data_IF_491782050101
#
_entry.id   IF_491782050101
#
_cell.length_a   1.000
_cell.length_b   1.000
_cell.length_c   1.000
_cell.angle_alpha   90.00
_cell.angle_beta   90.00
_cell.angle_gamma   90.00
#
_symmetry.space_group_name_H-M   'P 1'
#
loop_
_entity.id
_entity.type
_entity.pdbx_description
1 polymer ?
#
# COMPACT_ATOMS: atom_id res chain seq x y z
N UNK A 1 -12.17 21.52 8.54
CA UNK A 1 -11.74 21.63 6.99
C UNK A 1 -11.64 20.53 6.41
N UNK A 2 -10.87 19.53 6.43
CA UNK A 2 -10.33 18.03 5.30
C UNK A 2 -12.10 17.23 5.83
N UNK A 3 -12.46 17.21 6.79
CA UNK A 3 -13.84 16.32 6.97
C UNK A 3 -15.09 16.75 7.17
N UNK A 4 -15.41 18.07 6.42
CA UNK A 4 -17.03 18.60 5.92
C UNK A 4 -17.22 18.23 4.36
N UNK A 5 -16.34 18.09 3.74
CA UNK A 5 -16.68 18.29 2.30
C UNK A 5 -16.97 16.55 1.80
N UNK A 6 -17.75 16.45 0.94
CA UNK A 6 -18.36 14.64 0.08
C UNK A 6 -17.44 14.27 -0.63
N UNK A 7 -16.86 12.85 -0.25
CA UNK A 7 -16.04 12.02 -1.05
C UNK A 7 -16.73 12.34 -2.40
N UNK A 8 -15.91 12.48 -3.91
CA UNK A 8 -16.02 12.16 -4.86
C UNK A 8 -15.22 11.33 -5.63
N UNK A 9 -15.19 11.24 -6.96
CA UNK A 9 -14.43 10.17 -7.71
C UNK A 9 -12.82 11.07 -7.99
N UNK A 10 -13.30 12.37 -7.70
CA UNK A 10 -11.45 13.21 -7.72
C UNK A 10 -10.96 12.90 -6.10
N UNK A 11 -11.60 12.73 -5.46
CA UNK A 11 -10.63 12.67 -3.91
C UNK A 11 -9.81 11.92 -3.36
N UNK A 12 -9.25 10.84 -4.43
CA UNK A 12 -8.72 10.11 -4.11
C UNK A 12 -7.83 9.36 -5.23
N UNK A 13 -6.50 9.60 -4.77
CA UNK A 13 -5.23 9.00 -5.72
C UNK A 13 -4.95 7.51 -5.62
N UNK A 14 -4.38 6.86 -6.63
CA UNK A 14 -4.24 5.12 -6.18
C UNK A 14 -2.47 5.40 -6.61
N UNK A 15 -1.99 4.77 -6.00
CA UNK A 15 -0.91 4.63 -5.68
C UNK A 15 -0.26 4.04 -7.21
N UNK A 16 0.93 5.48 -7.82
CA UNK A 16 1.65 5.09 -9.20
C UNK A 16 0.92 5.74 -10.08
N UNK A 17 -0.56 6.53 -9.94
CA UNK A 17 -1.37 7.31 -10.93
C UNK A 17 -1.42 8.44 -10.66
N UNK A 18 -0.54 9.13 -9.82
CA UNK A 18 -0.43 10.73 -9.64
C UNK A 18 0.82 11.03 -10.43
N UNK A 19 1.25 12.32 -9.89
CA UNK A 19 2.50 12.92 -10.50
C UNK A 19 3.49 12.95 -9.76
N UNK A 20 5.09 12.52 -10.45
CA UNK A 20 6.23 12.75 -9.52
C UNK A 20 6.24 14.52 -8.82
N UNK A 21 7.13 14.05 -7.86
CA UNK A 21 7.57 15.45 -7.09
C UNK A 21 8.45 16.36 -7.83
N UNK A 22 8.43 17.17 -7.59
CA UNK A 22 9.31 17.82 -9.14
C UNK A 22 11.21 18.02 -8.84
N UNK A 23 11.85 16.82 -7.77
CA UNK A 23 12.70 16.63 -8.11
C UNK A 23 12.74 15.15 -7.70
N UNK A 24 11.74 14.43 -7.82
CA UNK A 24 11.60 13.02 -8.00
C UNK A 24 12.43 12.44 -9.52
N UNK A 25 13.31 11.79 -9.08
CA UNK A 25 14.25 10.68 -9.90
C UNK A 25 15.86 11.58 -10.77
N UNK A 26 15.44 13.05 -9.98
CA UNK A 26 16.60 13.88 -10.28
C UNK A 26 17.73 12.97 -9.37
N UNK A 27 19.27 13.07 -10.04
CA UNK A 27 20.35 12.78 -9.57
C UNK A 27 21.51 13.81 -9.61
N UNK A 28 21.06 14.45 -8.53
CA UNK A 28 22.13 15.90 -8.23
C UNK A 28 23.12 14.94 -7.52
N UNK A 29 24.83 15.79 -7.97
CA UNK A 29 25.85 15.31 -7.33
C UNK A 29 26.21 15.07 -5.90
N UNK A 30 26.03 14.24 -5.03
CA UNK A 30 25.89 13.65 -3.25
C UNK A 30 27.06 13.68 -2.84
N UNK A 31 28.57 13.42 -3.47
CA UNK A 31 29.41 13.27 -2.50
C UNK A 31 30.60 12.77 -3.51
N UNK A 32 31.92 13.31 -3.30
CA UNK A 32 33.09 12.80 -4.03
C UNK A 32 33.59 11.12 -3.19
N UNK A 33 34.27 10.38 -3.49
CA UNK A 33 35.13 9.55 -3.01
C UNK A 33 35.88 10.07 -1.84
N UNK A 34 36.42 9.36 -1.11
CA UNK A 34 37.75 9.59 0.26
C UNK A 34 39.17 10.27 -0.80
N UNK A 35 39.17 9.62 -1.83
CA UNK A 35 40.35 9.30 -2.75
C UNK A 35 39.97 10.52 -3.95
N UNK A 36 38.89 11.30 -3.92
CA UNK A 36 38.89 12.48 -4.70
C UNK A 36 38.63 11.95 -6.22
N UNK A 37 39.12 10.45 -6.58
CA UNK A 37 39.07 10.38 -7.56
C UNK A 37 37.07 9.81 -8.63
N UNK A 38 36.24 10.14 -7.55
CA UNK A 38 35.27 9.66 -7.62
C UNK A 38 33.32 10.63 -7.48
N UNK A 39 32.94 10.95 -8.50
CA UNK A 39 31.80 11.16 -8.18
C UNK A 39 30.71 10.58 -7.81
N UNK A 40 29.90 10.61 -6.72
CA UNK A 40 28.88 10.45 -6.28
C UNK A 40 27.29 10.61 -6.92
N UNK A 41 26.58 10.47 -7.70
CA UNK A 41 24.99 11.25 -7.50
C UNK A 41 23.80 10.08 -7.36
N UNK A 42 23.06 10.75 -6.40
CA UNK A 42 22.00 10.19 -5.52
C UNK A 42 20.80 10.65 -6.43
N UNK A 43 20.07 9.36 -6.90
CA UNK A 43 18.61 8.99 -7.09
C UNK A 43 17.66 9.62 -6.03
N UNK A 44 16.99 11.22 -6.46
CA UNK A 44 15.96 11.04 -5.35
C UNK A 44 14.99 10.34 -5.61
N UNK A 45 14.50 10.51 -4.32
CA UNK A 45 13.00 9.37 -4.71
C UNK A 45 11.47 10.64 -3.86
N UNK A 46 10.68 11.23 -4.21
CA UNK A 46 10.23 12.04 -3.72
C UNK A 46 9.27 11.01 -2.45
N UNK A 47 9.25 9.99 -2.17
CA UNK A 47 8.40 8.89 -1.36
C UNK A 47 6.75 8.95 -1.63
N UNK A 48 6.29 9.87 -2.73
CA UNK A 48 4.91 10.22 -2.46
C UNK A 48 4.16 8.55 -2.82
N UNK A 49 3.22 8.58 -2.41
CA UNK A 49 2.43 7.01 -2.81
C UNK A 49 1.58 7.14 -4.49
N UNK A 50 1.55 8.16 -4.36
CA UNK A 50 0.96 8.29 -5.94
C UNK A 50 1.93 8.93 -7.31
N UNK A 51 3.43 8.77 -6.62
CA UNK A 51 4.35 9.10 -7.28
C UNK A 51 4.48 7.79 -8.57
N UNK A 52 4.15 7.75 -9.84
CA UNK A 52 5.10 6.45 -10.40
C UNK A 52 6.06 5.51 -10.47
N UNK A 53 7.18 6.56 -9.56
CA UNK A 53 8.07 6.02 -9.88
C UNK A 53 8.30 5.31 -8.20
N UNK A 54 8.05 6.01 -7.37
CA UNK A 54 8.16 5.73 -5.93
C UNK A 54 7.36 4.61 -5.48
N UNK A 55 5.81 4.48 -5.96
CA UNK A 55 5.14 3.87 -5.27
C UNK A 55 5.20 2.09 -5.35
N UNK A 56 6.27 1.16 -5.71
CA UNK A 56 6.41 0.17 -5.73
C UNK A 56 7.08 0.08 -4.57
N UNK A 57 8.09 0.98 -3.90
CA UNK A 57 9.21 0.72 -3.30
C UNK A 57 8.09 1.51 -1.75
N UNK A 58 7.02 1.80 -1.88
CA UNK A 58 6.16 2.24 -0.57
C UNK A 58 5.36 0.90 -0.79
N UNK A 59 4.99 0.18 -2.05
CA UNK A 59 4.23 -0.82 -1.51
C UNK A 59 4.68 -1.59 -0.51
N UNK A 60 6.27 -2.19 -1.45
CA UNK A 60 6.71 -3.20 -1.02
C UNK A 60 7.22 -2.88 0.54
N UNK A 61 7.38 -1.92 1.19
CA UNK A 61 7.71 -1.63 2.33
C UNK A 61 6.39 -1.94 3.58
N UNK A 62 5.31 -1.00 2.92
CA UNK A 62 4.01 -1.09 3.96
C UNK A 62 3.46 -2.73 3.86
N UNK A 63 3.95 -3.57 3.06
CA UNK A 63 3.55 -4.81 2.51
C UNK A 63 4.27 -5.71 3.53
N UNK A 64 5.73 -5.18 3.84
CA UNK A 64 6.29 -5.72 4.68
C UNK A 64 6.28 -5.74 6.18
N UNK A 65 6.12 -4.38 6.50
CA UNK A 65 5.59 -4.10 7.25
C UNK A 65 4.19 -4.82 8.05
N UNK A 66 3.32 -4.56 7.33
CA UNK A 66 1.83 -4.96 7.30
C UNK A 66 2.32 -7.24 7.73
N UNK A 67 2.77 -7.62 6.54
CA UNK A 67 3.20 -8.96 6.79
C UNK A 67 3.67 -9.46 7.68
N UNK A 68 4.91 -8.63 7.96
CA UNK A 68 5.46 -9.07 9.33
C UNK A 68 4.60 -9.29 10.86
N UNK A 69 3.73 -7.83 10.94
CA UNK A 69 2.90 -8.14 12.05
C UNK A 69 1.58 -9.26 11.94
N UNK A 70 1.43 -9.47 10.59
CA UNK A 70 0.29 -10.06 10.46
C UNK A 70 0.64 -12.00 11.05
N UNK A 71 1.99 -12.01 10.42
CA UNK A 71 2.19 -13.89 10.47
C UNK A 71 3.24 -13.75 11.62
N UNK A 72 3.48 -12.55 12.37
CA UNK A 72 4.06 -12.84 13.66
C UNK A 72 3.19 -13.29 14.62
N UNK A 73 1.64 -12.80 14.65
CA UNK A 73 1.03 -12.86 15.29
C UNK A 73 0.46 -14.62 15.06
N UNK A 74 0.16 -14.96 13.61
CA UNK A 74 0.21 -16.21 13.12
C UNK A 74 1.10 -17.22 13.51
N UNK A 75 2.04 -17.33 13.57
CA UNK A 75 3.01 -17.92 14.24
C UNK A 75 2.56 -18.06 16.02
N UNK A 76 2.22 -16.86 16.44
CA UNK A 76 2.24 -17.16 17.78
C UNK A 76 0.85 -17.59 18.50
N UNK A 77 0.13 -17.27 17.86
CA UNK A 77 -0.78 -17.72 18.09
C UNK A 77 -1.53 -19.19 17.27
N UNK A 78 -0.89 -19.61 16.59
CA UNK A 78 -1.02 -21.12 15.95
C UNK A 78 -1.95 -20.81 14.55
N UNK A 79 -2.00 -19.54 14.33
CA UNK A 79 -3.98 -19.56 13.75
C UNK A 79 -3.41 -18.97 12.64
N UNK A 80 -3.97 -19.21 11.47
CA UNK A 80 -3.72 -18.06 10.01
C UNK A 80 -5.18 -17.24 10.16
N UNK A 81 -4.47 -16.49 9.18
CA UNK A 81 -5.66 -15.36 8.72
C UNK A 81 -6.27 -15.86 7.70
N UNK A 82 -7.51 -14.98 7.85
CA UNK A 82 -8.88 -14.56 6.69
C UNK A 82 -9.01 -14.17 5.74
N UNK A 83 -9.39 -13.77 5.10
CA UNK A 83 -9.52 -12.50 3.60
C UNK A 83 -10.86 -12.19 3.87
N UNK A 84 -11.54 -10.83 4.43
CA UNK A 84 -12.70 -10.40 4.54
C UNK A 84 -13.00 -9.17 3.73
N UNK A 85 -14.11 -8.68 3.12
CA UNK A 85 -14.66 -7.64 2.64
C UNK A 85 -15.95 -6.91 3.41
N UNK A 86 -15.42 -5.64 4.17
CA UNK A 86 -16.44 -4.84 4.19
C UNK A 86 -16.63 -3.82 3.80
N UNK A 87 -18.43 -3.81 3.63
CA UNK A 87 -18.69 -2.48 2.63
C UNK A 87 -19.94 -2.49 3.02
N UNK A 88 -20.55 -1.19 2.50
CA UNK A 88 -21.75 -0.41 2.80
C UNK A 88 -22.43 -0.12 1.34
N UNK A 89 -23.80 -0.39 1.27
CA UNK A 89 -24.38 -0.41 0.40
C UNK A 89 -24.02 1.21 -0.96
N UNK A 90 -23.82 0.98 -1.70
CA UNK A 90 -23.10 1.78 -2.97
C UNK A 90 -23.96 3.58 -2.93
N UNK A 91 -25.57 2.94 -2.68
CA UNK A 91 -26.32 4.37 -2.73
C UNK A 91 -26.22 5.25 -1.53
N UNK A 92 -25.95 4.38 0.09
CA UNK A 92 -25.92 5.25 0.96
C UNK A 92 -24.32 6.22 0.96
N UNK A 93 -23.64 6.20 -0.14
CA UNK A 93 -21.95 6.79 -0.39
C UNK A 93 -22.35 7.84 -0.59
N UNK A 94 -23.27 8.25 -1.20
CA UNK A 94 -23.41 9.49 -2.50
C UNK A 94 -23.08 10.81 -1.66
N UNK A 95 -22.96 11.02 -0.06
CA UNK A 95 -23.01 11.95 0.46
C UNK A 95 -21.86 12.05 1.39
N UNK A 96 -21.47 11.12 1.64
CA UNK A 96 -20.08 10.98 2.67
C UNK A 96 -19.18 11.70 2.34
N UNK A 97 -18.96 12.06 3.29
CA UNK A 97 -17.53 12.88 4.06
C UNK A 97 -16.76 11.75 4.32
N UNK A 98 -15.07 12.42 4.99
CA UNK A 98 -14.30 11.25 5.43
C UNK A 98 -14.57 10.63 6.75
N UNK A 99 -15.26 11.61 7.20
CA UNK A 99 -16.00 10.93 8.69
C UNK A 99 -16.69 9.95 8.85
N UNK A 100 -17.98 10.29 7.68
CA UNK A 100 -18.74 9.02 7.23
C UNK A 100 -17.82 7.78 6.99
N UNK A 101 -16.94 7.83 6.12
CA UNK A 101 -15.77 6.66 5.96
C UNK A 101 -15.97 5.94 6.91
N UNK A 102 -14.80 6.69 8.29
CA UNK A 102 -14.34 6.52 9.51
C UNK A 102 -15.58 5.95 10.29
N UNK A 103 -16.70 6.66 10.62
CA UNK A 103 -17.74 5.83 11.28
C UNK A 103 -18.54 4.58 10.63
N UNK A 104 -18.64 4.82 9.85
CA UNK A 104 -20.11 4.05 9.00
C UNK A 104 -19.28 2.73 8.48
N UNK A 105 -18.03 2.74 8.02
CA UNK A 105 -17.51 1.97 6.93
C UNK A 105 -16.72 1.12 8.14
N UNK A 106 -15.59 2.00 8.99
CA UNK A 106 -14.63 1.24 9.74
C UNK A 106 -15.20 1.03 11.08
N UNK A 107 -15.29 1.92 11.70
CA UNK A 107 -16.39 1.31 13.04
C UNK A 107 -17.31 0.75 13.47
N UNK A 108 -18.03 0.65 12.55
CA UNK A 108 -19.61 0.06 11.82
C UNK A 108 -18.84 -1.41 11.79
N UNK A 109 -17.70 -1.03 10.76
CA UNK A 109 -17.36 -2.39 9.98
C UNK A 109 -16.55 -3.48 11.43
N UNK A 110 -15.85 -2.64 12.13
CA UNK A 110 -15.03 -3.14 13.38
C UNK A 110 -16.13 -3.86 14.50
N UNK A 111 -16.94 -3.19 14.71
CA UNK A 111 -17.93 -3.88 15.79
C UNK A 111 -18.82 -4.81 14.93
N UNK A 112 -19.08 -4.88 13.67
CA UNK A 112 -19.66 -5.94 12.95
C UNK A 112 -18.91 -7.13 12.67
N UNK A 113 -17.64 -6.74 12.16
CA UNK A 113 -17.23 -7.98 11.86
C UNK A 113 -16.05 -8.98 13.61
N UNK A 114 -16.17 -8.04 14.32
CA UNK A 114 -15.65 -8.73 15.63
C UNK A 114 -17.18 -9.56 16.23
N UNK A 115 -18.46 -8.97 15.84
CA UNK A 115 -19.79 -9.52 16.02
C UNK A 115 -19.74 -10.77 15.64
N UNK A 116 -18.76 -11.47 14.35
CA UNK A 116 -18.82 -11.96 13.20
C UNK A 116 -18.00 -12.76 13.56
N UNK A 117 -16.54 -13.06 14.59
CA UNK A 117 -15.49 -13.77 15.11
C UNK A 117 -14.08 -13.46 14.26
N UNK A 118 -14.08 -12.15 13.73
CA UNK A 118 -13.25 -11.57 13.61
C UNK A 118 -12.53 -10.26 14.59
N UNK A 119 -11.44 -10.68 15.97
CA UNK A 119 -10.98 -10.07 16.67
C UNK A 119 -10.06 -9.44 16.21
N UNK A 120 -9.04 -9.52 15.36
CA UNK A 120 -7.93 -8.39 14.65
C UNK A 120 -7.78 -8.87 13.19
N UNK A 121 -7.16 -7.30 13.04
CA UNK A 121 -6.68 -7.74 11.80
C UNK A 121 -6.30 -6.35 11.27
N UNK A 122 -5.82 -6.34 9.67
CA UNK A 122 -5.90 -5.05 8.97
C UNK A 122 -6.68 -4.86 7.86
N UNK A 123 -6.91 -3.63 7.84
CA UNK A 123 -8.29 -3.03 7.01
C UNK A 123 -7.70 -2.16 6.31
N UNK A 124 -7.90 -2.62 4.72
CA UNK A 124 -7.07 -1.86 3.20
C UNK A 124 -8.19 -1.24 2.80
N UNK A 125 -8.48 0.08 3.16
CA UNK A 125 -9.76 0.88 2.49
C UNK A 125 -9.22 1.20 0.82
N UNK A 126 -10.74 0.87 -0.04
CA UNK A 126 -10.51 1.04 -1.24
C UNK A 126 -11.61 2.15 -1.94
N UNK A 127 -11.29 3.35 -2.20
CA UNK A 127 -12.53 4.08 -2.53
C UNK A 127 -13.32 3.99 -3.88
N UNK A 128 -12.66 2.67 -5.04
CA UNK A 128 -13.41 2.81 -5.88
C UNK A 128 -13.64 0.84 -6.53
N UNK A 129 -14.56 0.60 -6.83
CA UNK A 129 -15.42 -0.52 -7.71
C UNK A 129 -15.16 -0.08 -8.93
N UNK A 130 -14.42 -1.83 -9.39
CA UNK A 130 -14.54 -1.46 -11.02
C UNK A 130 -16.11 -1.58 -11.36
N UNK A 131 -16.23 -0.99 -12.60
CA UNK A 131 -17.36 -0.93 -13.16
C UNK A 131 -17.75 -1.52 -14.35
N UNK A 132 -18.80 -2.19 -14.84
CA UNK A 132 -19.32 -2.75 -15.94
C UNK A 132 -18.68 -2.92 -17.13
N UNK A 133 -18.18 -1.53 -17.43
CA UNK A 133 -17.10 -1.16 -18.53
C UNK A 133 -15.92 -1.83 -18.87
N UNK A 134 -15.44 -1.65 -17.58
CA UNK A 134 -13.74 -2.19 -16.93
C UNK A 134 -13.59 -3.72 -17.33
N UNK A 135 -14.88 -4.29 -16.46
CA UNK A 135 -15.29 -6.22 -16.93
C UNK A 135 -15.38 -5.97 -18.43
N UNK A 136 -15.81 -5.55 -19.01
CA UNK A 136 -16.58 -6.13 -20.30
C UNK A 136 -14.80 -5.52 -21.38
N UNK A 137 -14.43 -4.53 -21.27
CA UNK A 137 -13.20 -4.52 -22.12
C UNK A 137 -11.76 -5.59 -21.68
N UNK A 138 -11.73 -5.74 -20.11
CA UNK A 138 -11.04 -6.88 -19.90
C UNK A 138 -11.62 -8.17 -20.60
N UNK A 139 -12.61 -8.59 -20.03
CA UNK A 139 -13.07 -9.47 -21.03
C UNK A 139 -12.51 -10.10 -22.49
N UNK A 140 -12.98 -9.08 -23.48
CA UNK A 140 -13.09 -8.99 -24.37
C UNK A 140 -11.06 -8.78 -24.90
N UNK A 141 -10.51 -8.19 -24.55
CA UNK A 141 -8.86 -8.22 -24.51
C UNK A 141 -8.54 -9.53 -24.53
N UNK A 142 -9.41 -10.66 -23.53
CA UNK A 142 -8.49 -11.72 -22.92
C UNK A 142 -8.87 -13.07 -24.25
N UNK A 143 -9.68 -12.80 -25.01
CA UNK A 143 -10.18 -13.47 -26.11
C UNK A 143 -10.02 -14.82 -25.94
N UNK A 144 -10.91 -15.81 -24.95
CA UNK A 144 -11.30 -16.87 -25.48
C UNK A 144 -11.59 -18.00 -24.24
N UNK A 145 -11.38 -17.56 -22.72
CA UNK A 145 -11.43 -18.83 -21.81
C UNK A 145 -11.11 -17.78 -20.31
N UNK A 146 -12.55 -18.14 -19.69
CA UNK A 146 -12.81 -18.96 -18.54
C UNK A 146 -14.08 -18.96 -17.80
N UNK A 147 -14.72 -19.84 -17.60
CA UNK A 147 -15.59 -19.90 -17.00
C UNK A 147 -14.94 -20.08 -15.51
N UNK A 148 -15.24 -19.36 -14.12
CA UNK A 148 -14.43 -19.13 -13.34
C UNK A 148 -14.28 -17.62 -12.10
N UNK A 149 -14.97 -17.65 -11.62
CA UNK A 149 -14.79 -16.60 -10.54
C UNK A 149 -13.75 -16.70 -9.90
N UNK A 150 -12.87 -16.01 -8.76
CA UNK A 150 -11.69 -15.90 -7.99
C UNK A 150 -10.44 -15.39 -8.32
N UNK A 151 -9.78 -15.72 -9.01
CA UNK A 151 -7.99 -15.13 -9.17
C UNK A 151 -8.31 -14.26 -10.64
N UNK A 152 -9.43 -13.62 -10.89
CA UNK A 152 -9.36 -12.75 -12.40
C UNK A 152 -9.22 -11.32 -11.93
N UNK A 153 -9.58 -10.90 -10.66
CA UNK A 153 -9.80 -9.64 -10.41
C UNK A 153 -8.07 -8.93 -9.77
N UNK A 154 -7.39 -9.91 -9.70
CA UNK A 154 -5.73 -9.49 -9.31
C UNK A 154 -5.79 -8.78 -10.93
N UNK A 155 -5.67 -9.58 -11.88
CA UNK A 155 -5.18 -9.31 -13.08
C UNK A 155 -5.58 -8.15 -14.03
N UNK A 156 -7.19 -7.67 -13.43
CA UNK A 156 -8.24 -6.75 -13.86
C UNK A 156 -7.72 -5.26 -13.47
N UNK A 157 -7.28 -5.24 -12.25
CA UNK A 157 -6.91 -4.00 -11.84
C UNK A 157 -5.45 -3.32 -12.44
N UNK A 158 -4.28 -4.83 -12.24
CA UNK A 158 -3.32 -4.54 -13.46
C UNK A 158 -3.70 -4.06 -14.80
N UNK A 159 -4.66 -4.77 -15.48
CA UNK A 159 -5.54 -4.09 -16.53
C UNK A 159 -5.25 -2.74 -17.00
N UNK A 160 -6.42 -2.44 -15.49
CA UNK A 160 -6.54 -0.95 -15.46
C UNK A 160 -5.73 -0.05 -15.19
N UNK A 161 -4.79 -0.39 -14.98
CA UNK A 161 -3.40 0.37 -14.75
C UNK A 161 -2.34 0.16 -16.06
N UNK A 162 -2.42 -0.25 -16.45
CA UNK A 162 -1.73 -0.68 -17.70
C UNK A 162 -2.34 0.57 -18.84
N UNK A 163 -3.67 0.47 -18.72
CA UNK A 163 -4.35 1.38 -19.75
C UNK A 163 -4.76 2.71 -19.31
N UNK A 164 -4.77 2.77 -17.93
CA UNK A 164 -4.09 4.47 -17.47
C UNK A 164 -2.78 5.08 -17.28
N UNK A 165 -1.82 3.78 -18.15
CA UNK A 165 -0.53 4.06 -18.09
C UNK A 165 -0.53 4.48 -19.59
N UNK A 166 -1.33 3.92 -20.28
CA UNK A 166 -1.49 4.08 -22.10
C UNK A 166 -1.98 5.40 -22.09
N UNK A 167 -2.66 6.40 -21.31
CA UNK A 167 -3.16 7.59 -21.49
C UNK A 167 -4.57 7.84 -20.67
N UNK A 168 -5.28 6.45 -20.46
CA UNK A 168 -6.79 6.29 -20.38
C UNK A 168 -6.90 7.03 -19.06
N UNK A 169 -7.90 7.69 -18.81
CA UNK A 169 -8.77 8.11 -17.41
C UNK A 169 -8.97 7.13 -16.86
N UNK A 170 -8.61 7.02 -15.83
CA UNK A 170 -8.71 6.17 -14.60
C UNK A 170 -10.55 5.90 -14.38
N UNK A 171 -11.13 6.69 -14.24
CA UNK A 171 -12.61 7.26 -14.05
C UNK A 171 -13.15 6.77 -15.10
N UNK A 172 -12.79 6.36 -16.20
CA UNK A 172 -13.50 5.56 -17.36
C UNK A 172 -14.10 4.14 -16.69
N UNK A 173 -13.11 3.72 -15.73
CA UNK A 173 -12.92 2.15 -15.21
C UNK A 173 -13.52 2.30 -13.91
N UNK A 174 -13.86 2.61 -13.19
CA UNK A 174 -14.16 2.70 -12.12
C UNK A 174 -15.34 3.59 -11.49
N UNK A 175 -15.60 3.28 -10.28
CA UNK A 175 -17.16 3.87 -10.04
C UNK A 175 -17.00 4.18 -8.41
N UNK A 176 -17.52 5.32 -7.60
CA UNK A 176 -16.84 5.62 -6.13
C UNK A 176 -17.84 4.49 -5.24
N UNK A 177 -17.02 3.68 -4.93
CA UNK A 177 -17.40 2.40 -3.61
C UNK A 177 -16.92 2.01 -2.52
N UNK A 178 -16.38 3.04 -1.39
CA UNK A 178 -15.98 2.71 -0.91
C UNK A 178 -16.01 1.28 -0.15
N UNK A 179 -15.01 0.37 0.25
CA UNK A 179 -15.34 -0.53 0.80
C UNK A 179 -13.39 -1.04 1.41
N UNK A 180 -13.62 -1.78 2.61
CA UNK A 180 -12.36 -2.32 3.54
C UNK A 180 -12.12 -3.69 2.75
N UNK A 181 -10.40 -4.31 2.32
CA UNK A 181 -10.37 -5.68 2.28
C UNK A 181 -9.46 -5.42 4.29
N UNK A 182 -10.02 -7.07 4.26
CA UNK A 182 -9.71 -7.25 6.00
C UNK A 182 -8.99 -8.73 6.05
N UNK A 183 -7.66 -8.60 6.34
CA UNK A 183 -7.02 -9.28 6.60
C UNK A 183 -6.94 -9.57 7.97
N UNK A 184 -7.75 -10.62 8.87
CA UNK A 184 -7.95 -10.97 10.42
C UNK A 184 -7.83 -12.18 11.03
N UNK A 185 -8.03 -12.47 11.70
CA UNK A 185 -7.95 -13.64 12.86
C UNK A 185 -9.52 -13.88 13.49
N UNK A 186 -9.53 -15.20 13.58
CA UNK A 186 -10.94 -15.84 14.25
C UNK A 186 -11.64 -17.04 13.32
N UNK A 187 -12.85 -16.96 13.89
CA UNK A 187 -13.83 -18.09 13.13
C UNK A 187 -14.74 -16.86 12.44
N UNK A 188 -15.16 -17.17 11.52
CA UNK A 188 -16.31 -15.76 11.40
C UNK A 188 -17.21 -16.33 10.49
N UNK A 189 -18.22 -15.82 10.16
CA UNK A 189 -19.05 -16.46 8.69
C UNK A 189 -19.68 -15.14 8.25
N UNK A 190 -20.20 -15.38 7.02
CA UNK A 190 -20.85 -14.43 6.33
C UNK A 190 -21.72 -13.40 6.78
N UNK A 191 -21.86 -12.18 6.49
CA UNK A 191 -23.28 -11.24 6.84
C UNK A 191 -23.60 -10.38 6.07
N UNK A 192 -24.71 -10.17 5.40
CA UNK A 192 -25.25 -9.43 4.75
C UNK A 192 -26.80 -8.72 5.96
N UNK A 193 -26.56 -7.45 5.44
CA UNK A 193 -27.75 -6.76 6.20
C UNK A 193 -28.19 -5.76 4.96
N UNK A 194 -29.10 -4.77 5.73
CA UNK A 194 -29.23 -3.80 4.16
C UNK A 194 -28.55 -2.66 4.14
N UNK A 195 -27.83 -2.31 5.66
CA UNK A 195 -27.01 -1.15 5.95
C UNK A 195 -25.52 -1.65 5.81
N UNK A 196 -25.21 -3.19 5.41
CA UNK A 196 -23.77 -3.54 5.55
C UNK A 196 -23.44 -5.04 5.26
N UNK A 197 -22.32 -5.34 4.89
CA UNK A 197 -22.02 -6.42 4.04
C UNK A 197 -20.47 -6.91 4.54
N UNK A 198 -20.42 -8.25 4.83
CA UNK A 198 -19.43 -8.66 5.08
C UNK A 198 -19.22 -10.07 4.64
N UNK A 199 -18.23 -10.11 3.57
CA UNK A 199 -17.90 -11.51 2.14
C UNK A 199 -16.81 -11.63 2.49
N UNK A 200 -16.36 -12.82 2.51
CA UNK A 200 -15.07 -13.10 2.22
C UNK A 200 -14.59 -13.48 0.60
N UNK A 201 -13.42 -13.30 0.56
CA UNK A 201 -13.12 -13.36 -1.00
C UNK A 201 -13.51 -14.82 -1.86
N UNK A 202 -13.91 -15.94 -1.36
CA UNK A 202 -14.88 -17.17 -1.80
C UNK A 202 -16.20 -16.75 -1.78
N UNK A 203 -16.75 -15.46 -1.78
CA UNK A 203 -17.87 -15.42 -1.65
C UNK A 203 -18.95 -15.02 -0.43
N UNK A 204 -19.78 -16.30 0.14
CA UNK A 204 -20.90 -16.64 1.04
C UNK A 204 -19.97 -18.08 1.55
N UNK A 205 -19.07 -18.34 1.29
CA UNK A 205 -18.47 -19.89 1.65
C UNK A 205 -17.52 -19.78 2.68
N UNK A 206 -17.37 -20.95 3.82
CA UNK A 206 -16.62 -20.73 4.69
C UNK A 206 -15.04 -20.14 4.24
N UNK A 207 -14.57 -19.49 5.00
CA UNK A 207 -13.31 -18.54 5.34
C UNK A 207 -12.19 -19.29 4.91
N UNK A 208 -11.50 -18.96 3.53
CA UNK A 208 -10.03 -20.36 3.46
C UNK A 208 -8.91 -19.42 4.01
N UNK A 209 -8.28 -20.57 5.25
CA UNK A 209 -6.96 -19.39 5.67
C UNK A 209 -6.03 -19.16 4.65
N UNK A 210 -5.25 -18.07 4.84
CA UNK A 210 -4.28 -17.75 3.88
C UNK A 210 -2.82 -18.13 4.63
N UNK A 211 -1.71 -18.46 3.77
CA UNK A 211 -1.02 -19.14 3.78
C UNK A 211 -0.23 -18.11 3.58
N UNK A 212 1.49 -17.85 4.59
CA UNK A 212 2.30 -17.01 3.89
C UNK A 212 2.22 -15.88 2.89
N UNK A 213 2.33 -16.84 1.75
CA UNK A 213 2.88 -16.35 0.04
C UNK A 213 1.44 -15.65 0.04
N UNK A 214 0.55 -16.70 0.55
CA UNK A 214 -1.08 -15.70 -0.14
C UNK A 214 -1.35 -14.40 0.84
N UNK A 215 -1.35 -14.32 1.88
CA UNK A 215 -1.03 -12.86 2.90
C UNK A 215 -0.11 -12.21 2.28
N UNK A 216 1.36 -12.11 1.53
CA UNK A 216 1.88 -10.99 1.01
C UNK A 216 1.48 -10.48 -0.26
N UNK A 217 1.16 -11.95 -1.20
CA UNK A 217 0.76 -11.52 -2.47
C UNK A 217 -0.60 -10.68 -2.69
N UNK A 218 -1.47 -10.93 -1.33
CA UNK A 218 -2.95 -10.37 -1.31
C UNK A 218 -2.66 -8.91 -0.41
N UNK A 219 -2.02 -8.55 0.19
CA UNK A 219 -1.80 -7.67 0.67
C UNK A 219 -1.02 -6.26 -0.43
N UNK A 220 -0.08 -7.16 -1.28
CA UNK A 220 0.47 -6.48 -1.99
C UNK A 220 -0.42 -5.88 -3.29
N UNK A 221 -1.25 -6.96 -3.66
CA UNK A 221 -2.30 -6.34 -4.39
C UNK A 221 -2.98 -5.60 -4.22
N UNK A 222 -3.61 -5.52 -2.62
CA UNK A 222 -4.29 -4.66 -1.88
C UNK A 222 -3.90 -2.83 -1.88
N UNK A 223 -2.76 -3.14 -2.08
CA UNK A 223 -1.48 -1.95 -2.02
C UNK A 223 -1.80 -1.13 -3.00
N UNK A 224 -1.48 -2.23 -4.34
CA UNK A 224 -1.60 -1.50 -6.00
C UNK A 224 -2.84 -0.33 -5.86
N UNK A 225 -3.97 -0.51 -5.35
CA UNK A 225 -4.91 0.39 -5.72
C UNK A 225 -6.00 1.03 -4.48
N UNK A 226 -5.13 0.81 -3.41
CA UNK A 226 -5.59 1.84 -1.66
C UNK A 226 -5.59 2.90 -2.13
N UNK A 227 -7.12 3.31 -1.63
CA UNK A 227 -6.96 5.23 -1.51
C UNK A 227 -6.32 5.86 -0.66
N UNK A 228 -5.78 6.94 -1.57
CA UNK A 228 -5.02 8.01 -1.05
C UNK A 228 -5.41 9.37 -1.25
N UNK A 229 -6.34 9.37 -0.19
CA UNK A 229 -6.74 10.81 -0.38
C UNK A 229 -6.24 11.93 -0.61
N UNK A 230 -6.87 12.77 -1.13
CA UNK A 230 -6.01 13.75 -2.28
C UNK A 230 -5.79 15.16 -1.01
N UNK A 231 -6.89 15.39 -0.05
CA UNK A 231 -7.30 16.57 0.31
C UNK A 231 -6.88 16.40 1.88
N UNK A 232 -6.69 15.18 2.61
CA UNK A 232 -5.91 15.15 3.96
C UNK A 232 -4.71 15.27 3.90
N UNK A 233 -4.25 16.50 3.84
CA UNK A 233 -3.05 16.40 5.14
C UNK A 233 -3.50 16.02 6.19
N UNK A 234 -2.91 14.76 6.77
CA UNK A 234 -3.52 14.11 8.19
C UNK A 234 -2.88 15.37 8.85
N UNK A 235 -3.94 16.13 9.83
CA UNK A 235 -3.84 17.12 10.92
C UNK A 235 -3.53 16.01 11.78
N UNK A 236 -2.09 15.96 12.39
CA UNK A 236 -1.94 15.56 13.66
C UNK A 236 -1.38 16.33 14.25
N UNK A 237 -2.60 16.90 15.25
CA UNK A 237 -1.82 17.77 15.92
C UNK A 237 -1.01 17.05 17.41
N UNK A 238 0.62 17.62 16.76
CA UNK A 238 1.27 17.02 18.17
C UNK A 238 1.50 18.53 19.05
N UNK A 239 1.62 17.79 20.19
CA UNK A 239 2.27 19.07 21.23
C UNK A 239 3.79 19.05 20.94
N UNK A 240 4.54 20.39 20.30
CA UNK A 240 5.85 20.04 20.55
C UNK A 240 6.16 19.95 22.03
N UNK A 241 7.35 19.60 22.59
CA UNK A 241 8.00 19.41 23.96
C UNK A 241 7.85 21.34 24.70
N UNK A 242 7.84 22.29 23.67
CA UNK A 242 7.59 23.42 23.91
C UNK A 242 6.09 23.67 24.25
N UNK A 243 5.15 23.20 23.80
CA UNK A 243 3.47 23.38 24.01
C UNK A 243 2.96 24.05 22.79
N UNK A 244 3.68 24.41 21.35
CA UNK A 244 3.56 24.69 20.06
C UNK A 244 2.87 23.54 19.41
N UNK A 245 1.78 23.85 19.20
CA UNK A 245 1.02 22.93 18.22
C UNK A 245 1.50 22.75 16.72
N UNK A 246 2.47 22.04 16.81
CA UNK A 246 3.12 21.73 15.25
C UNK A 246 2.32 21.24 14.72
N UNK A 247 1.90 21.20 12.75
CA UNK A 247 0.76 20.89 12.12
C UNK A 247 2.05 19.43 11.08
N UNK A 248 2.58 18.18 11.39
CA UNK A 248 2.84 17.71 10.72
C UNK A 248 2.24 17.49 9.22
N UNK A 249 2.31 17.73 7.79
CA UNK A 249 1.53 17.16 6.90
C UNK A 249 1.97 15.84 6.28
N UNK A 250 1.23 14.86 7.00
CA UNK A 250 1.73 13.40 6.44
C UNK A 250 0.64 12.74 5.57
N UNK A 251 0.47 12.64 4.37
CA UNK A 251 -0.56 11.87 3.64
C UNK A 251 -0.13 11.04 4.14
N UNK A 252 -1.18 10.12 4.85
CA UNK A 252 -1.84 8.89 5.57
C UNK A 252 -2.32 8.07 3.86
N UNK A 253 -1.74 6.87 3.73
CA UNK A 253 -2.93 5.50 3.42
C UNK A 253 -3.59 5.34 3.98
N UNK A 254 -4.79 4.55 4.06
CA UNK A 254 -6.06 4.47 4.73
C UNK A 254 -6.22 3.01 4.97
N UNK A 255 -4.65 2.33 5.35
CA UNK A 255 -4.41 1.24 5.90
C UNK A 255 -4.41 1.15 7.61
N UNK A 256 -5.32 0.63 8.69
CA UNK A 256 -5.59 1.01 9.86
C UNK A 256 -4.98 -1.06 10.02
N UNK A 257 -4.34 -0.81 10.77
CA UNK A 257 -4.28 -2.07 12.28
C UNK A 257 -5.42 -2.24 13.21
N UNK A 258 -6.42 -3.02 13.49
CA UNK A 258 -7.22 -2.74 14.36
C UNK A 258 -7.05 -4.19 15.74
N UNK A 259 -7.83 -4.35 16.27
CA UNK A 259 -8.35 -5.15 17.73
C UNK A 259 -6.36 -5.32 18.03
N UNK A 260 -6.17 -6.86 18.35
CA UNK A 260 -4.98 -7.42 19.12
C UNK A 260 -4.07 -7.34 17.62
N UNK A 261 -4.18 -6.58 16.74
CA UNK A 261 -3.57 -6.35 15.75
C UNK A 261 -2.56 -5.26 15.98
N UNK A 262 -3.51 -4.20 16.42
CA UNK A 262 -3.20 -2.95 16.80
C UNK A 262 -1.60 -2.60 17.57
N UNK A 263 -1.21 -3.65 18.27
CA UNK A 263 -0.63 -3.34 19.73
C UNK A 263 0.67 -4.23 19.84
N UNK A 264 0.33 -5.27 18.85
CA UNK A 264 1.47 -6.64 18.59
C UNK A 264 2.75 -5.45 18.07
N UNK A 265 4.38 -6.04 18.76
CA UNK A 265 4.86 -5.90 18.27
C UNK A 265 5.85 -7.10 17.94
N UNK A 266 6.17 -7.58 17.09
CA UNK A 266 6.30 -8.53 16.06
C UNK A 266 7.89 -9.14 16.72
N UNK A 267 8.98 -8.45 17.03
CA UNK A 267 10.23 -8.85 17.85
C UNK A 267 9.72 -8.76 19.07
N UNK A 268 9.17 -8.29 19.75
CA UNK A 268 8.91 -9.32 21.20
C UNK A 268 8.17 -10.70 21.10
N UNK A 269 7.33 -10.33 20.27
CA UNK A 269 6.26 -11.61 20.20
C UNK A 269 6.96 -12.89 19.54
N UNK A 270 8.01 -12.94 18.76
CA UNK A 270 8.84 -13.77 18.31
C UNK A 270 9.94 -14.06 18.63
N UNK A 271 10.78 -13.16 19.81
CA UNK A 271 11.86 -13.35 19.60
C UNK A 271 12.70 -13.09 18.91
N UNK A 272 14.40 -12.39 19.06
CA UNK A 272 15.72 -11.53 17.80
C UNK A 272 15.14 -12.56 16.75
N UNK A 273 15.49 -14.28 16.95
CA UNK A 273 15.66 -15.39 16.22
C UNK A 273 14.48 -15.62 14.96
N UNK A 274 13.31 -15.73 15.78
CA UNK A 274 12.31 -16.15 15.07
C UNK A 274 11.56 -14.70 14.05
N UNK A 275 11.97 -13.25 14.50
CA UNK A 275 11.85 -12.23 13.77
C UNK A 275 12.82 -12.14 12.86
N UNK A 276 13.92 -12.46 12.58
CA UNK A 276 14.92 -12.20 11.62
C UNK A 276 14.12 -13.44 10.76
N UNK A 277 14.15 -14.57 10.99
CA UNK A 277 13.56 -15.89 10.16
C UNK A 277 12.43 -14.84 9.21
N UNK A 278 11.43 -14.40 9.91
CA UNK A 278 9.96 -14.21 9.23
C UNK A 278 10.70 -12.98 8.46
N UNK A 279 11.39 -11.97 9.20
CA UNK A 279 11.86 -11.11 7.83
C UNK A 279 12.42 -11.55 6.51
N UNK A 280 12.98 -12.40 6.92
CA UNK A 280 13.84 -12.77 5.56
C UNK A 280 12.80 -13.75 4.77
N UNK A 281 12.26 -14.11 5.18
CA UNK A 281 11.09 -14.57 4.01
C UNK A 281 10.04 -14.02 3.53
N UNK A 282 9.58 -12.83 4.24
CA UNK A 282 8.95 -11.97 3.67
C UNK A 282 9.71 -11.00 2.69
N UNK A 283 11.23 -10.18 2.88
CA UNK A 283 11.56 -9.84 2.29
C UNK A 283 11.84 -10.68 0.80
N UNK A 284 12.18 -12.07 1.04
CA UNK A 284 12.35 -12.86 -0.47
C UNK A 284 11.21 -12.64 -1.13
N UNK A 285 9.76 -12.76 -0.72
CA UNK A 285 8.64 -13.21 -1.16
C UNK A 285 8.53 -11.41 -1.92
N UNK A 286 9.04 -10.50 -1.48
CA UNK A 286 8.69 -9.31 -2.25
C UNK A 286 10.20 -8.57 -2.69
N UNK A 287 10.44 -9.35 -3.10
CA UNK A 287 12.21 -9.31 -3.88
C UNK A 287 13.07 -7.90 -3.35
N UNK A 288 13.16 -8.51 -1.77
CA UNK A 288 13.87 -7.56 -1.10
C UNK A 288 14.94 -8.03 -0.46
N UNK A 289 16.18 -7.61 0.22
CA UNK A 289 16.83 -8.12 1.28
C UNK A 289 16.69 -8.21 2.19
N UNK A 290 16.66 -9.03 3.53
CA UNK A 290 17.27 -8.94 4.91
C UNK A 290 18.70 -9.63 5.47
N UNK A 291 19.19 -8.60 5.73
CA UNK A 291 20.94 -8.84 6.50
C UNK A 291 21.09 -8.11 7.58
N UNK A 292 21.86 -8.78 8.22
CA UNK A 292 22.26 -7.82 9.74
C UNK A 292 21.21 -7.26 10.42
N UNK A 293 19.67 -7.64 10.61
CA UNK A 293 18.65 -6.86 10.84
C UNK A 293 18.33 -5.81 10.26
N UNK A 294 18.72 -5.67 8.86
CA UNK A 294 18.38 -4.20 8.39
C UNK A 294 17.52 -4.81 6.99
N UNK A 295 16.47 -4.08 6.91
CA UNK A 295 16.13 -4.67 5.65
C UNK A 295 16.77 -3.24 4.34
N UNK A 296 17.23 -4.18 3.11
CA UNK A 296 17.89 -4.41 1.97
C UNK A 296 17.08 -4.12 1.09
N UNK A 297 17.56 -3.61 -0.17
CA UNK A 297 16.68 -2.67 -1.58
C UNK A 297 15.51 -3.90 -2.06
N UNK A 298 14.80 -3.55 -2.80
CA UNK A 298 14.27 -2.00 -2.13
C UNK A 298 12.92 -2.46 -1.04
N UNK A 299 13.77 -2.36 -0.22
CA UNK A 299 13.65 -1.38 1.25
C UNK A 299 14.09 -1.18 2.46
N UNK A 300 14.74 0.37 2.22
CA UNK A 300 15.78 1.08 3.10
C UNK A 300 17.02 0.87 3.71
N UNK A 301 18.29 1.09 2.36
CA UNK A 301 19.75 0.39 3.27
C UNK A 301 19.71 2.04 3.70
N UNK A 302 19.21 3.15 4.19
CA UNK A 302 19.81 4.44 4.25
C UNK A 302 18.52 5.37 4.02
N UNK A 303 18.03 6.18 4.43
CA UNK A 303 17.57 8.11 4.35
C UNK A 303 18.74 8.24 4.04
N UNK A 304 19.69 7.79 4.86
CA UNK A 304 21.08 8.39 5.61
C UNK A 304 22.53 8.03 5.09
N UNK A 305 22.85 6.94 3.73
CA UNK A 305 23.61 7.23 3.04
C UNK A 305 25.02 6.14 3.43
N UNK A 306 24.75 4.78 1.96
CA UNK A 306 25.59 3.46 1.86
C UNK A 306 25.58 2.07 2.31
N UNK A 307 24.68 1.23 1.20
CA UNK A 307 25.57 -0.17 1.00
C UNK A 307 26.21 0.11 -0.51
N UNK A 308 27.15 -0.38 -0.83
CA UNK A 308 27.98 0.40 -2.02
C UNK A 308 28.02 -0.58 -3.59
N UNK A 309 26.92 -1.59 -3.28
CA UNK A 309 26.43 -2.29 -4.74
C UNK A 309 25.64 -1.88 -5.93
N UNK A 310 25.25 -0.69 -5.73
CA UNK A 310 24.39 -0.27 -6.62
C UNK A 310 24.59 1.51 -6.61
N UNK A 311 25.99 1.30 -6.64
CA UNK A 311 26.62 3.13 -6.39
C UNK A 311 26.79 3.27 -7.97
N UNK A 312 26.53 3.86 -8.78
CA UNK A 312 27.18 4.64 -9.91
C UNK A 312 27.62 5.56 -9.61
N UNK A 313 29.15 5.25 -8.98
CA UNK A 313 30.57 6.08 -8.92
C UNK A 313 31.30 6.44 -10.96
N UNK A 314 31.05 7.59 -10.81
CA UNK A 314 31.69 8.32 -12.09
C UNK A 314 32.57 9.11 -11.53
N UNK A 315 33.83 8.14 -12.62
CA UNK A 315 35.40 9.01 -12.16
C UNK A 315 35.28 10.22 -13.41
N UNK A 316 36.23 11.01 -12.01
CA UNK A 316 36.19 12.60 -12.42
C UNK A 316 36.43 13.03 -13.89
N UNK A 317 37.26 11.88 -13.86
CA UNK A 317 37.75 12.67 -15.88
C UNK A 317 36.58 11.97 -16.75
N UNK A 318 35.72 11.22 -16.43
CA UNK A 318 34.79 11.29 -17.41
C UNK A 318 33.21 11.87 -16.86
N UNK A 319 33.69 13.06 -16.06
CA UNK A 319 32.27 13.99 -15.40
C UNK A 319 31.70 14.77 -16.53
N UNK A 320 33.03 15.06 -17.49
CA UNK A 320 32.77 16.55 -18.40
C UNK A 320 31.90 15.42 -19.36
N UNK A 321 31.85 13.88 -19.66
CA UNK A 321 30.89 13.47 -20.58
C UNK A 321 29.68 13.37 -20.27
N UNK A 322 29.32 13.28 -18.79
CA UNK A 322 28.31 13.29 -18.12
C UNK A 322 27.72 15.18 -18.06
N UNK A 323 28.48 15.84 -17.73
CA UNK A 323 27.94 17.53 -18.07
C UNK A 323 28.01 18.22 -19.41
N UNK A 324 28.78 17.40 -20.65
CA UNK A 324 27.91 17.80 -21.55
C UNK A 324 26.94 17.24 -22.25
N UNK A 325 26.64 16.35 -22.03
CA UNK A 325 25.02 15.83 -21.93
C UNK A 325 23.90 16.63 -21.27
N UNK A 326 23.09 17.23 -22.31
CA UNK A 326 22.10 18.26 -21.97
C UNK A 326 20.54 17.15 -21.17
N UNK A 327 20.77 16.22 -21.88
CA UNK A 327 19.70 15.49 -20.93
C UNK A 327 19.86 14.64 -19.54
N UNK A 328 21.15 15.17 -19.31
CA UNK A 328 21.90 14.54 -18.18
C UNK A 328 21.94 15.98 -17.00
N UNK A 329 22.56 16.71 -17.62
CA UNK A 329 22.37 18.10 -16.66
C UNK A 329 20.97 18.48 -16.69
N UNK A 330 19.94 18.48 -17.58
CA UNK A 330 18.12 18.92 -17.46
C UNK A 330 17.76 17.73 -16.37
N UNK A 331 18.40 16.54 -15.69
CA UNK A 331 18.17 15.77 -15.23
C UNK A 331 18.54 15.55 -13.40
N UNK A 332 19.95 16.97 -13.46
CA UNK A 332 20.00 17.19 -12.28
C UNK A 332 18.96 17.81 -11.22
#
# INVERSE_FOLDING_TARGET
FAHEYPIKLGSFKIPGLGKKGPKCDHKPLAKFSADGHSAYFKLLKCKRIECPSCWLDWARRAVFDLALRIEAYARSSATRPISAIMSVPPNEVKNWNWDRVNTSLFQRGYRRIEDKGIEGGVAIFHPYRLNAYARGRWLRARKGRCKGRGHNDIKLWDWVRSQVRHGENLFKFVKLGPHAHVIGFGDSQPHSCEDYVIKFEGGYRHPTRLALKNVVGYLYYLATHTGVLNHLKAYKRHRSKEGELSVRKQKTHTIRAFGDLFRINPKELLGEVGFNTLASEIATLLKMEWKDGELGYPASHKELGISGKEIEWVPIYELGKYLNNEAWLTSL
#
